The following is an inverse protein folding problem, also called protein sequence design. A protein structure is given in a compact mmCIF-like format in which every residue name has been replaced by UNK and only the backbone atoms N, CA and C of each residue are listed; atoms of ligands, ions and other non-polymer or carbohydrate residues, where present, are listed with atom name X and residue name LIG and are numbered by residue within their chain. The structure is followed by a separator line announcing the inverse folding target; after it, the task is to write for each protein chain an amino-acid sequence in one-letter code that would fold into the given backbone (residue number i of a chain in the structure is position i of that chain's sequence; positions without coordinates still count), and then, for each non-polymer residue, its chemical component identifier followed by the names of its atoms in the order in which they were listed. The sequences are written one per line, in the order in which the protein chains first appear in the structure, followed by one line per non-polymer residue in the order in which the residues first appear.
data_IF_071529883553
#
_entry.id   IF_071529883553
#
_cell.length_a   1.000
_cell.length_b   1.000
_cell.length_c   1.000
_cell.angle_alpha   90.00
_cell.angle_beta   90.00
_cell.angle_gamma   90.00
#
_symmetry.space_group_name_H-M   'P 1'
#
loop_
_entity.id
_entity.type
_entity.pdbx_description
1 polymer ?
#
# COMPACT_ATOMS: atom_id res chain seq x y z
N UNK A 1 -8.74 21.00 -1.64
CA UNK A 1 -7.99 22.20 -1.21
C UNK A 1 -9.22 23.12 -0.24
N UNK A 2 -10.42 22.62 -0.54
CA UNK A 2 -11.23 23.67 -0.05
C UNK A 2 -11.63 23.04 1.58
N UNK A 3 -12.08 21.88 1.46
CA UNK A 3 -12.73 21.01 2.62
C UNK A 3 -11.79 20.71 3.87
N UNK A 4 -10.40 21.10 3.50
CA UNK A 4 -9.57 21.00 4.49
C UNK A 4 -9.08 19.39 5.19
N UNK A 5 -8.03 18.89 4.99
CA UNK A 5 -7.84 17.44 5.53
C UNK A 5 -7.05 17.11 6.56
N UNK A 6 -7.50 15.96 7.60
CA UNK A 6 -6.85 16.03 9.00
C UNK A 6 -5.69 15.84 9.10
N UNK A 7 -4.79 15.37 7.88
CA UNK A 7 -3.32 15.02 7.41
C UNK A 7 -2.75 15.08 6.19
N UNK A 8 -1.57 15.83 5.87
CA UNK A 8 -1.07 15.78 5.20
C UNK A 8 -1.42 14.21 3.55
N UNK A 9 -2.17 14.99 2.82
CA UNK A 9 -2.42 14.06 1.27
C UNK A 9 -1.54 14.43 0.15
N UNK A 10 -1.12 13.01 -0.34
CA UNK A 10 -0.15 13.19 -1.38
C UNK A 10 -0.95 12.15 -2.42
N UNK A 11 -0.81 12.22 -3.69
CA UNK A 11 -1.81 11.60 -4.51
C UNK A 11 -0.56 10.84 -5.64
N UNK A 12 -0.96 9.84 -6.13
CA UNK A 12 -0.35 8.97 -7.48
C UNK A 12 -1.85 9.24 -8.11
N UNK A 13 -1.72 8.88 -9.30
CA UNK A 13 -2.33 8.86 -10.62
C UNK A 13 -2.51 7.80 -11.26
N UNK A 14 -3.88 7.27 -10.53
CA UNK A 14 -4.18 5.36 -10.31
C UNK A 14 -5.04 5.19 -11.94
N UNK A 15 -4.11 4.41 -12.41
CA UNK A 15 -4.24 3.73 -13.40
C UNK A 15 -5.75 3.37 -13.67
N UNK A 16 -5.92 2.17 -12.93
CA UNK A 16 -7.16 1.69 -12.69
C UNK A 16 -8.46 2.79 -12.95
N UNK A 17 -8.26 3.99 -12.01
CA UNK A 17 -9.52 4.64 -12.07
C UNK A 17 -9.83 5.26 -13.36
N UNK A 18 -8.23 5.66 -13.98
CA UNK A 18 -8.58 6.45 -15.92
C UNK A 18 -9.14 5.46 -16.62
N UNK A 19 -8.59 4.43 -16.31
CA UNK A 19 -9.16 2.70 -16.97
C UNK A 19 -10.84 3.08 -16.95
N UNK A 20 -11.60 2.94 -15.50
CA UNK A 20 -12.72 3.37 -15.38
C UNK A 20 -13.29 4.43 -15.99
N UNK A 21 -12.71 5.53 -16.08
CA UNK A 21 -13.22 6.91 -16.48
C UNK A 21 -12.98 7.02 -18.07
N UNK A 22 -12.16 6.35 -18.71
CA UNK A 22 -12.25 5.55 -20.24
C UNK A 22 -13.43 4.29 -20.73
N UNK A 23 -14.24 4.16 -19.99
CA UNK A 23 -15.00 3.36 -20.01
C UNK A 23 -14.90 1.73 -20.37
N UNK A 24 -13.93 1.56 -19.69
CA UNK A 24 -13.26 -0.10 -19.28
C UNK A 24 -13.80 -0.70 -18.52
N UNK A 25 -15.17 -1.09 -18.24
CA UNK A 25 -15.82 -1.62 -17.31
C UNK A 25 -15.39 -2.78 -16.28
N UNK A 26 -14.88 -3.60 -17.45
CA UNK A 26 -14.89 -5.32 -17.92
C UNK A 26 -13.30 -4.82 -17.13
N UNK A 27 -12.64 -5.82 -15.99
CA UNK A 27 -11.81 -5.47 -15.54
C UNK A 27 -10.79 -6.59 -16.41
N UNK A 28 -10.94 -7.69 -17.26
CA UNK A 28 -10.28 -8.56 -17.79
C UNK A 28 -10.25 -8.06 -19.49
N UNK A 29 -10.75 -6.88 -20.07
CA UNK A 29 -10.95 -6.65 -21.35
C UNK A 29 -9.70 -5.24 -21.74
N UNK A 30 -8.55 -5.94 -22.38
CA UNK A 30 -7.30 -4.73 -23.21
C UNK A 30 -8.49 -3.53 -23.39
N UNK A 31 -7.69 -2.74 -23.36
CA UNK A 31 -8.24 -1.16 -23.82
C UNK A 31 -7.98 -0.92 -25.46
N UNK A 32 -8.97 -0.34 -25.91
CA UNK A 32 -9.15 -0.29 -27.17
C UNK A 32 -7.94 1.15 -27.39
N UNK A 33 -7.41 1.23 -28.53
CA UNK A 33 -6.44 2.80 -28.81
C UNK A 33 -7.08 4.17 -28.57
N UNK A 34 -8.28 4.15 -28.26
CA UNK A 34 -9.50 5.25 -28.07
C UNK A 34 -9.42 5.49 -26.68
N UNK A 35 -9.37 4.21 -25.74
CA UNK A 35 -9.19 4.12 -24.97
C UNK A 35 -7.78 4.24 -23.77
N UNK A 36 -7.11 3.75 -24.30
CA UNK A 36 -5.69 3.92 -24.19
C UNK A 36 -5.44 5.64 -24.15
N UNK A 37 -5.85 6.39 -25.61
CA UNK A 37 -5.18 7.56 -25.21
C UNK A 37 -6.36 8.67 -24.34
N UNK A 38 -7.47 8.02 -23.76
CA UNK A 38 -7.98 8.91 -23.12
C UNK A 38 -7.23 8.50 -21.55
N UNK A 39 -6.84 7.60 -21.31
CA UNK A 39 -6.33 7.01 -19.84
C UNK A 39 -5.11 8.24 -19.96
N UNK A 40 -3.98 8.04 -20.87
CA UNK A 40 -2.77 8.64 -20.95
C UNK A 40 -2.96 10.16 -21.09
N UNK A 41 -3.74 10.74 -21.34
CA UNK A 41 -4.61 12.03 -21.68
C UNK A 41 -5.16 12.47 -19.93
N UNK A 42 -5.60 11.59 -19.36
CA UNK A 42 -5.95 11.79 -17.98
C UNK A 42 -5.10 11.38 -16.92
N UNK A 43 -3.96 10.90 -17.23
CA UNK A 43 -3.00 10.62 -16.30
C UNK A 43 -1.91 11.91 -17.03
N UNK A 44 -1.46 12.07 -17.79
CA UNK A 44 -0.85 13.14 -17.75
C UNK A 44 -1.73 14.61 -17.09
N UNK A 45 -2.91 14.92 -17.57
CA UNK A 45 -3.13 16.13 -16.45
C UNK A 45 -2.82 16.07 -15.03
N UNK A 46 -3.07 15.08 -14.36
CA UNK A 46 -3.20 14.41 -12.86
C UNK A 46 -1.37 14.55 -12.47
N UNK A 47 -0.57 14.08 -13.37
CA UNK A 47 1.00 14.56 -12.51
C UNK A 47 1.07 15.75 -13.33
N UNK A 48 0.51 16.57 -13.86
CA UNK A 48 0.63 18.25 -14.35
C UNK A 48 -0.26 19.00 -13.10
N UNK A 49 -1.14 18.32 -12.46
CA UNK A 49 -1.69 19.28 -11.34
C UNK A 49 -0.69 18.63 -10.02
N UNK A 50 0.11 17.94 -9.98
CA UNK A 50 0.95 17.47 -8.60
C UNK A 50 0.77 16.09 -8.50
N UNK A 51 0.39 15.10 -8.63
CA UNK A 51 0.04 13.64 -8.62
C UNK A 51 1.80 13.46 -8.62
N UNK A 52 2.20 12.28 -7.35
CA UNK A 52 3.78 12.22 -7.53
C UNK A 52 4.11 10.66 -8.02
N UNK A 53 3.51 10.67 -9.62
CA UNK A 53 3.87 9.25 -10.32
C UNK A 53 2.33 8.89 -10.39
N UNK A 54 2.41 7.47 -11.00
CA UNK A 54 1.84 6.65 -11.73
C UNK A 54 1.46 5.28 -10.17
N UNK A 55 0.45 4.78 -9.99
CA UNK A 55 -0.04 3.73 -9.98
C UNK A 55 -0.93 3.04 -10.68
N UNK A 56 -0.54 1.39 -10.43
CA UNK A 56 -1.25 0.19 -10.76
C UNK A 56 -1.55 -0.43 -10.02
N UNK A 57 -2.81 -0.82 -10.13
CA UNK A 57 -3.52 -2.44 -9.61
C UNK A 57 -3.84 -2.96 -10.73
N UNK A 58 -2.84 -4.11 -10.71
CA UNK A 58 -2.85 -5.19 -11.97
C UNK A 58 -3.51 -6.44 -11.56
N UNK A 59 -3.71 -6.58 -10.08
CA UNK A 59 -4.38 -7.65 -10.01
C UNK A 59 -5.68 -7.33 -10.34
N UNK A 60 -6.38 -5.74 -9.72
CA UNK A 60 -7.61 -5.16 -10.05
C UNK A 60 -7.84 -5.10 -11.45
N UNK A 61 -7.00 -5.01 -12.31
CA UNK A 61 -6.95 -4.90 -13.55
C UNK A 61 -6.40 -5.97 -14.58
N UNK A 62 -6.63 -7.08 -14.88
CA UNK A 62 -6.12 -8.26 -15.22
C UNK A 62 -5.92 -7.87 -16.78
N UNK A 63 -6.76 -7.58 -17.22
CA UNK A 63 -6.40 -7.04 -18.86
C UNK A 63 -6.12 -5.95 -19.19
N UNK A 64 -4.82 -5.27 -18.24
CA UNK A 64 -4.01 -4.21 -18.36
C UNK A 64 -2.72 -4.87 -19.18
N UNK A 65 -2.38 -4.83 -19.95
CA UNK A 65 -1.46 -5.13 -20.80
C UNK A 65 0.20 -3.99 -21.08
N UNK A 66 1.29 -4.61 -21.12
CA UNK A 66 2.53 -3.93 -21.21
C UNK A 66 2.83 -3.09 -21.83
N UNK A 67 2.24 -2.60 -23.34
CA UNK A 67 1.91 -1.54 -24.08
C UNK A 67 1.13 -0.09 -23.54
N UNK A 68 -0.05 -0.60 -22.32
CA UNK A 68 -0.70 0.25 -21.68
C UNK A 68 -0.25 0.63 -20.53
N UNK A 69 1.10 -0.20 -20.21
CA UNK A 69 1.51 0.28 -18.32
C UNK A 69 2.71 1.25 -19.29
N UNK A 70 3.30 0.65 -20.29
CA UNK A 70 4.64 1.55 -20.87
C UNK A 70 4.15 2.80 -21.24
N UNK A 71 2.95 3.29 -21.47
CA UNK A 71 1.91 4.54 -22.54
C UNK A 71 1.83 4.94 -21.21
N UNK A 72 1.29 4.96 -20.12
CA UNK A 72 0.84 5.75 -19.00
C UNK A 72 1.94 5.44 -18.21
N UNK A 73 3.09 5.21 -18.33
CA UNK A 73 4.36 5.54 -16.98
C UNK A 73 5.50 6.73 -18.24
N UNK A 74 5.18 6.67 -19.41
CA UNK A 74 5.86 7.87 -20.12
C UNK A 74 6.25 9.35 -19.61
N UNK A 75 5.27 9.70 -18.54
CA UNK A 75 5.36 11.12 -18.40
C UNK A 75 6.21 10.68 -17.52
N UNK A 76 6.49 9.78 -16.69
CA UNK A 76 7.18 10.20 -15.52
C UNK A 76 8.75 9.75 -15.88
N UNK A 77 8.94 9.82 -17.16
CA UNK A 77 10.35 9.58 -17.66
C UNK A 77 10.96 11.23 -17.25
N UNK A 78 12.27 11.08 -17.08
CA UNK A 78 12.95 12.60 -16.45
C UNK A 78 12.26 13.29 -15.85
N UNK A 79 11.19 13.38 -14.73
CA UNK A 79 10.39 13.93 -14.27
C UNK A 79 10.88 13.71 -12.76
N UNK A 80 11.29 12.89 -12.43
CA UNK A 80 11.86 12.70 -11.08
C UNK A 80 10.10 11.70 -10.12
N UNK A 81 9.54 11.62 -11.12
CA UNK A 81 8.35 11.16 -10.77
C UNK A 81 8.34 9.22 -10.93
N UNK A 82 7.83 8.71 -10.03
CA UNK A 82 7.60 7.03 -9.83
C UNK A 82 6.66 6.67 -10.29
N UNK A 83 6.82 5.05 -10.52
CA UNK A 83 5.63 4.28 -10.76
C UNK A 83 5.30 3.27 -9.16
N UNK A 84 4.47 3.05 -8.84
CA UNK A 84 4.69 2.03 -7.43
C UNK A 84 2.98 1.37 -8.13
N UNK A 85 3.34 0.11 -8.17
CA UNK A 85 2.50 -1.32 -8.64
C UNK A 85 1.86 -2.20 -7.27
N UNK A 86 0.43 -2.52 -6.94
CA UNK A 86 0.18 -3.62 -6.75
C UNK A 86 0.16 -4.75 -8.15
N UNK A 87 1.41 -5.72 -7.83
CA UNK A 87 1.79 -6.19 -9.12
C UNK A 87 0.65 -7.51 -9.47
N UNK A 88 0.82 -8.00 -10.85
CA UNK A 88 -0.02 -8.82 -11.41
C UNK A 88 -0.76 -9.83 -10.55
N UNK A 89 0.49 -11.09 -10.13
CA UNK A 89 -0.07 -12.17 -9.54
C UNK A 89 1.03 -11.86 -8.39
N UNK A 90 0.52 -12.80 -6.86
CA UNK A 90 1.19 -13.14 -5.67
C UNK A 90 2.05 -14.86 -5.99
N UNK A 91 2.51 -15.38 -4.20
CA UNK A 91 2.65 -16.47 -4.33
C UNK A 91 3.94 -16.47 -5.39
N UNK A 92 2.92 -17.89 -5.62
CA UNK A 92 4.06 -18.47 -6.82
C UNK A 92 4.48 -17.93 -8.31
N UNK A 93 3.69 -17.16 -9.03
CA UNK A 93 3.81 -15.77 -10.04
C UNK A 93 4.00 -14.75 -9.22
N UNK A 94 4.49 -14.63 -8.31
CA UNK A 94 5.27 -13.50 -8.06
C UNK A 94 6.10 -12.96 -8.68
N UNK A 95 7.38 -13.48 -8.86
CA UNK A 95 8.46 -13.62 -10.15
C UNK A 95 8.55 -12.98 -11.43
N UNK A 96 7.50 -13.54 -12.26
CA UNK A 96 7.05 -13.49 -12.75
C UNK A 96 6.07 -11.83 -13.05
N UNK A 97 5.51 -11.70 -12.06
CA UNK A 97 4.67 -10.08 -11.87
C UNK A 97 5.69 -9.21 -11.60
N UNK A 98 6.49 -9.72 -10.60
CA UNK A 98 7.87 -8.53 -10.34
C UNK A 98 8.28 -8.06 -11.07
N UNK A 99 8.76 -9.04 -12.31
CA UNK A 99 9.93 -8.45 -13.55
C UNK A 99 8.87 -8.05 -14.51
N UNK A 100 7.62 -8.05 -14.76
CA UNK A 100 6.69 -7.16 -15.63
C UNK A 100 6.87 -5.88 -15.51
N UNK A 101 7.00 -5.33 -13.93
CA UNK A 101 7.09 -3.99 -14.02
C UNK A 101 8.16 -3.47 -13.66
N UNK A 102 9.63 -4.25 -13.08
CA UNK A 102 10.50 -3.77 -12.93
C UNK A 102 11.44 -3.69 -14.44
N UNK A 103 11.00 -4.56 -15.46
CA UNK A 103 11.53 -4.83 -16.88
C UNK A 103 10.70 -3.44 -17.64
N UNK A 104 9.91 -2.24 -17.06
CA UNK A 104 9.06 -1.63 -17.32
C UNK A 104 10.14 -0.39 -17.07
N UNK A 105 10.42 -0.53 -15.13
CA UNK A 105 11.21 0.95 -14.68
C UNK A 105 12.53 0.81 -15.69
N UNK A 106 13.37 -0.64 -15.91
CA UNK A 106 14.61 -0.68 -16.54
C UNK A 106 14.29 -0.12 -17.75
N UNK A 107 13.26 -0.42 -18.79
CA UNK A 107 13.17 0.42 -19.87
C UNK A 107 13.27 1.62 -19.82
N UNK A 108 12.41 2.33 -19.11
CA UNK A 108 11.91 3.75 -18.88
C UNK A 108 12.90 4.88 -18.31
N UNK A 109 13.59 4.08 -17.65
CA UNK A 109 14.53 5.05 -16.78
C UNK A 109 13.47 5.73 -15.14
N UNK A 110 12.52 4.93 -15.03
CA UNK A 110 11.58 5.66 -14.40
C UNK A 110 11.82 4.54 -12.49
N UNK A 111 11.82 4.88 -11.46
CA UNK A 111 11.93 4.31 -10.29
C UNK A 111 10.40 4.22 -10.07
N UNK A 112 11.17 2.45 -9.26
CA UNK A 112 9.59 1.54 -8.93
C UNK A 112 9.51 1.82 -7.65
N UNK A 113 8.28 1.35 -7.46
CA UNK A 113 8.00 1.38 -6.35
C UNK A 113 6.99 -0.09 -6.13
N UNK A 114 7.73 -1.49 -5.55
CA UNK A 114 6.76 -2.59 -4.79
C UNK A 114 5.86 -2.20 -4.28
N UNK A 115 4.22 -2.46 -4.19
CA UNK A 115 3.72 -2.12 -2.82
C UNK A 115 3.11 -2.74 -2.29
N UNK A 116 3.43 -3.28 -0.94
CA UNK A 116 2.38 -4.57 0.02
C UNK A 116 3.02 -5.33 -0.16
N UNK A 117 4.85 -5.99 -0.54
CA UNK A 117 5.26 -7.05 -0.60
C UNK A 117 4.95 -8.41 0.32
N UNK A 118 4.71 -8.26 2.02
CA UNK A 118 4.00 -8.72 2.47
C UNK A 118 3.25 -9.74 1.58
N UNK A 119 2.47 -9.17 1.15
CA UNK A 119 0.78 -9.77 0.62
C UNK A 119 0.87 -10.71 -1.07
N UNK A 120 2.16 -10.25 -1.58
CA UNK A 120 2.50 -10.19 -2.39
C UNK A 120 3.36 -11.69 -2.31
N UNK A 121 4.73 -11.98 -1.87
CA UNK A 121 5.71 -13.00 -1.35
C UNK A 121 5.89 -13.58 -0.44
N UNK A 122 4.98 -13.36 0.77
CA UNK A 122 4.75 -13.69 2.02
C UNK A 122 4.50 -15.29 1.95
N UNK A 123 4.11 -15.98 1.08
CA UNK A 123 3.96 -17.60 1.10
C UNK A 123 5.06 -18.35 0.64
N UNK A 124 6.31 -17.47 1.14
CA UNK A 124 7.41 -18.53 1.22
C UNK A 124 8.17 -17.92 0.33
N UNK A 125 7.83 -17.12 -0.57
CA UNK A 125 9.07 -16.93 -1.71
C UNK A 125 9.70 -14.81 -1.06
N UNK A 126 9.58 -14.87 0.11
CA UNK A 126 10.04 -13.40 0.09
C UNK A 126 11.57 -12.76 -0.07
N UNK A 127 12.34 -14.05 0.53
CA UNK A 127 13.75 -14.07 0.46
C UNK A 127 14.26 -13.85 -0.73
N UNK A 128 14.07 -14.81 -1.41
CA UNK A 128 14.24 -15.07 -3.11
C UNK A 128 13.70 -14.00 -3.88
N UNK A 129 12.47 -13.47 -3.85
CA UNK A 129 11.99 -12.29 -4.04
C UNK A 129 13.06 -10.79 -4.13
N UNK A 130 13.39 -10.64 -2.69
CA UNK A 130 14.12 -9.86 -2.44
C UNK A 130 15.33 -9.56 -2.82
N UNK A 131 16.16 -11.05 -2.83
CA UNK A 131 17.23 -11.57 -3.95
C UNK A 131 17.17 -11.06 -5.61
N UNK A 132 15.50 -11.02 -6.15
CA UNK A 132 15.43 -10.70 -7.29
C UNK A 132 15.41 -8.72 -7.44
N UNK A 133 15.32 -8.43 -6.21
CA UNK A 133 15.11 -6.77 -6.78
C UNK A 133 16.36 -6.37 -6.26
N UNK A 134 17.14 -6.84 -5.61
CA UNK A 134 18.49 -6.81 -5.47
C UNK A 134 19.71 -6.86 -7.11
N UNK A 135 18.71 -7.92 -7.28
CA UNK A 135 19.22 -7.60 -8.82
C UNK A 135 19.23 -6.45 -9.70
N UNK A 136 17.84 -6.56 -9.73
CA UNK A 136 17.61 -4.80 -10.35
C UNK A 136 18.25 -3.74 -10.01
N UNK A 137 18.35 -3.57 -8.30
CA UNK A 137 19.10 -2.20 -8.34
C UNK A 137 20.64 -2.43 -8.21
N UNK A 138 21.62 -3.63 -8.06
CA UNK A 138 22.70 -4.03 -9.13
C UNK A 138 22.99 -3.39 -10.43
N UNK A 139 22.03 -3.83 -11.09
CA UNK A 139 21.85 -3.55 -12.59
C UNK A 139 21.39 -1.81 -12.60
N UNK A 140 21.37 -1.11 -11.75
CA UNK A 140 20.94 0.33 -11.68
C UNK A 140 19.63 1.16 -11.93
N UNK A 141 18.42 -0.17 -11.46
CA UNK A 141 17.42 -0.03 -11.23
C UNK A 141 17.23 1.46 -9.91
N UNK A 142 16.52 2.30 -9.60
CA UNK A 142 16.10 2.54 -8.64
C UNK A 142 15.01 2.26 -8.31
N UNK A 143 14.98 1.13 -7.73
CA UNK A 143 13.63 -0.08 -7.03
C UNK A 143 13.77 0.43 -5.83
N UNK A 144 12.49 0.34 -4.77
CA UNK A 144 12.21 -0.07 -3.63
C UNK A 144 10.95 -0.73 -3.09
N UNK A 145 10.81 -0.74 -1.74
CA UNK A 145 9.59 -1.91 -1.77
C UNK A 145 8.93 -1.25 -0.25
N UNK A 146 7.73 -1.60 -0.23
CA UNK A 146 6.97 -1.49 1.07
C UNK A 146 6.15 -2.80 1.86
N UNK A 147 5.76 -3.01 2.60
CA UNK A 147 5.06 -3.74 3.35
C UNK A 147 4.64 -3.63 4.99
N UNK A 148 3.73 -3.98 5.70
CA UNK A 148 3.02 -3.90 6.76
C UNK A 148 2.99 -4.93 7.61
N UNK A 149 3.32 -4.52 9.04
CA UNK A 149 3.61 -5.65 10.18
C UNK A 149 2.35 -6.99 10.67
N UNK A 150 1.59 -7.55 9.53
CA UNK A 150 0.38 -8.12 9.49
C UNK A 150 1.31 -9.58 8.80
N UNK A 151 0.68 -10.80 9.02
CA UNK A 151 0.58 -11.70 8.55
C UNK A 151 -0.79 -12.37 7.85
N UNK A 152 -1.69 -11.03 7.13
CA UNK A 152 -3.31 -11.02 6.67
C UNK A 152 -3.38 -10.25 5.77
N UNK A 153 -3.83 -10.24 4.95
CA UNK A 153 -4.19 -8.80 3.65
C UNK A 153 -5.57 -8.79 3.79
N UNK A 154 -6.24 -7.55 3.22
CA UNK A 154 -7.52 -7.09 3.18
C UNK A 154 -7.66 -7.23 1.29
N UNK A 155 -8.94 -7.11 1.02
CA UNK A 155 -9.67 -7.13 -0.23
C UNK A 155 -11.42 -6.89 0.01
N UNK A 156 -11.77 -6.60 -1.74
CA UNK A 156 -13.04 -6.67 -1.07
C UNK A 156 -13.18 -8.55 -2.17
N UNK A 157 -14.65 -8.98 -1.25
CA UNK A 157 -14.31 -10.27 -1.18
C UNK A 157 -14.63 -10.99 -3.35
N UNK A 158 -15.36 -9.71 -4.00
CA UNK A 158 -15.57 -9.88 -5.34
C UNK A 158 -13.93 -9.40 -6.19
N UNK A 159 -12.79 -9.47 -5.56
CA UNK A 159 -11.74 -8.89 -6.25
C UNK A 159 -10.93 -10.42 -7.24
N UNK A 160 -10.41 -9.99 -8.11
CA UNK A 160 -9.71 -11.11 -8.99
C UNK A 160 -9.04 -11.80 -7.87
N UNK A 161 -8.42 -11.61 -6.51
CA UNK A 161 -7.89 -12.61 -5.20
C UNK A 161 -8.11 -13.40 -5.58
N UNK A 162 -9.42 -13.58 -5.15
CA UNK A 162 -10.11 -14.59 -5.50
C UNK A 162 -10.95 -15.63 -6.25
N UNK A 163 -10.22 -14.87 -7.43
CA UNK A 163 -10.66 -16.00 -8.82
C UNK A 163 -10.16 -16.95 -8.68
N UNK A 164 -10.71 -18.25 -9.42
CA UNK A 164 -10.78 -19.72 -9.56
C UNK A 164 -9.22 -19.67 -9.44
N UNK A 165 -8.77 -20.80 -8.63
CA UNK A 165 -7.55 -21.22 -8.25
C UNK A 165 -7.06 -20.91 -6.94
N UNK A 166 -7.55 -19.57 -6.21
CA UNK A 166 -7.32 -18.74 -5.21
C UNK A 166 -7.02 -19.67 -4.08
N UNK A 167 -7.54 -20.98 -3.81
CA UNK A 167 -7.25 -22.16 -2.36
C UNK A 167 -5.69 -22.75 -2.66
N UNK A 168 -5.73 -23.15 -3.90
CA UNK A 168 -4.63 -23.68 -4.09
C UNK A 168 -3.53 -22.53 -4.17
N UNK A 169 -3.74 -21.24 -5.02
CA UNK A 169 -2.35 -21.17 -4.84
C UNK A 169 -2.30 -20.09 -3.43
N UNK A 170 -2.87 -20.44 -2.33
CA UNK A 170 -2.49 -19.48 -1.23
C UNK A 170 -2.04 -20.95 -0.38
N UNK A 171 -2.66 -22.64 -0.46
CA UNK A 171 -2.46 -23.23 0.09
C UNK A 171 -3.83 -23.45 1.46
N UNK A 172 -4.97 -22.74 0.94
CA UNK A 172 -5.81 -22.72 2.42
C UNK A 172 -6.97 -23.25 1.77
N UNK A 173 -8.27 -23.27 3.05
CA UNK A 173 -10.08 -23.65 2.34
C UNK A 173 -10.48 -21.99 2.53
N UNK A 174 -11.81 -22.11 2.21
CA UNK A 174 -12.68 -20.62 2.94
C UNK A 174 -12.61 -20.53 3.75
N UNK A 175 -12.36 -20.67 5.10
CA UNK A 175 -12.07 -20.61 6.45
C UNK A 175 -10.79 -19.71 6.77
N UNK A 176 -9.95 -19.42 5.40
CA UNK A 176 -8.79 -18.45 5.75
C UNK A 176 -9.39 -16.85 5.99
N UNK A 177 -10.62 -16.92 4.91
CA UNK A 177 -11.41 -15.60 4.72
C UNK A 177 -12.07 -15.12 5.79
N UNK A 178 -12.07 -14.32 6.59
CA UNK A 178 -12.72 -13.57 7.56
C UNK A 178 -13.63 -12.19 6.85
N UNK A 179 -15.38 -12.00 7.34
CA UNK A 179 -15.80 -10.59 6.47
C UNK A 179 -15.79 -9.54 7.59
N UNK A 180 -15.44 -8.42 7.21
CA UNK A 180 -15.17 -7.34 7.99
C UNK A 180 -16.72 -6.36 8.32
N UNK A 181 -17.78 -6.83 7.21
CA UNK A 181 -18.89 -6.44 7.44
C UNK A 181 -20.26 -7.21 6.95
N UNK A 182 -21.47 -6.63 6.92
CA UNK A 182 -22.53 -7.30 6.81
C UNK A 182 -23.18 -8.25 8.14
N UNK A 183 -24.09 -9.35 7.47
CA UNK A 183 -24.56 -9.76 8.33
C UNK A 183 -23.63 -11.32 9.06
N UNK A 184 -22.70 -11.79 8.52
CA UNK A 184 -21.61 -12.62 8.82
C UNK A 184 -20.39 -11.85 9.40
N UNK A 185 -20.85 -10.34 9.67
CA UNK A 185 -19.34 -9.67 10.10
C UNK A 185 -18.22 -10.27 11.55
N UNK A 186 -17.15 -10.40 11.15
CA UNK A 186 -16.26 -11.38 11.91
C UNK A 186 -16.31 -13.55 12.04
N UNK A 187 -17.33 -13.23 11.51
CA UNK A 187 -16.74 -15.17 11.02
C UNK A 187 -16.59 -15.39 9.94
N UNK A 188 -15.46 -16.36 10.07
CA UNK A 188 -15.00 -17.30 8.69
C UNK A 188 -15.85 -17.71 7.62
N UNK A 189 -15.72 -17.41 6.62
CA UNK A 189 -16.32 -18.21 5.71
C UNK A 189 -16.34 -19.68 5.44
N UNK A 190 -17.58 -20.34 5.16
CA UNK A 190 -17.87 -21.56 4.57
C UNK A 190 -18.19 -21.27 3.33
N UNK A 191 -17.65 -22.23 2.26
CA UNK A 191 -17.79 -22.41 0.90
C UNK A 191 -19.86 -21.57 0.52
N UNK A 192 -20.89 -22.15 1.33
CA UNK A 192 -22.08 -21.12 1.19
C UNK A 192 -22.12 -19.89 1.67
N UNK A 193 -21.03 -19.45 2.59
CA UNK A 193 -21.45 -17.88 2.98
C UNK A 193 -20.16 -17.28 2.08
N UNK A 194 -19.10 -17.44 1.80
CA UNK A 194 -18.18 -16.89 0.76
C UNK A 194 -19.18 -17.17 -0.91
N UNK A 195 -19.39 -17.57 -1.44
CA UNK A 195 -20.56 -17.73 -2.69
C UNK A 195 -21.38 -16.69 -2.41
N UNK A 196 -22.52 -16.58 -1.54
CA UNK A 196 -23.28 -16.08 -0.95
C UNK A 196 -23.07 -14.69 -1.26
N UNK A 197 -21.89 -13.89 -0.39
CA UNK A 197 -21.50 -12.98 -0.27
C UNK A 197 -20.68 -11.81 -1.47
N UNK A 198 -19.73 -13.02 -1.85
CA UNK A 198 -19.51 -13.13 -3.14
C UNK A 198 -20.12 -12.44 -4.22
N UNK A 199 -21.59 -12.80 -4.88
CA UNK A 199 -22.64 -12.91 -5.55
C UNK A 199 -23.27 -11.33 -5.14
N UNK A 200 -23.83 -11.28 -3.76
CA UNK A 200 -24.52 -10.31 -3.56
C UNK A 200 -23.93 -8.90 -3.24
N UNK A 201 -22.59 -9.36 -2.80
CA UNK A 201 -21.93 -7.95 -1.59
C UNK A 201 -20.63 -7.56 -2.37
N UNK A 202 -20.14 -8.11 -3.54
CA UNK A 202 -18.86 -8.23 -4.15
C UNK A 202 -17.61 -7.11 -3.80
N UNK A 203 -18.52 -5.89 -2.87
CA UNK A 203 -17.49 -4.89 -2.87
C UNK A 203 -17.30 -5.73 -0.69
N UNK A 204 -17.80 -6.17 0.01
CA UNK A 204 -17.65 -6.88 1.06
C UNK A 204 -16.16 -7.11 1.27
N UNK A 205 -15.57 -5.97 2.62
CA UNK A 205 -14.73 -6.15 2.92
C UNK A 205 -13.91 -7.45 3.34
N UNK A 206 -12.41 -8.10 3.45
CA UNK A 206 -12.58 -9.35 3.89
C UNK A 206 -11.02 -9.65 4.13
N UNK A 207 -10.62 -10.30 5.19
CA UNK A 207 -9.38 -10.43 5.66
C UNK A 207 -8.96 -12.06 5.11
N UNK A 208 -7.90 -12.07 4.67
CA UNK A 208 -7.24 -13.50 4.50
C UNK A 208 -6.22 -13.33 5.27
N UNK A 209 -6.15 -14.85 6.01
CA UNK A 209 -5.08 -15.42 7.15
C UNK A 209 -4.16 -16.38 6.10
N UNK A 210 -3.37 -15.86 5.49
CA UNK A 210 -2.56 -16.58 4.31
C UNK A 210 -1.19 -16.33 4.74
N UNK A 211 -0.63 -15.53 5.04
CA UNK A 211 0.64 -14.82 4.98
C UNK A 211 1.69 -15.58 6.12
N UNK A 212 2.89 -15.59 5.80
CA UNK A 212 3.39 -16.30 6.46
C UNK A 212 4.55 -15.11 7.37
N UNK A 213 4.13 -15.50 8.74
CA UNK A 213 4.84 -13.98 9.87
C UNK A 213 6.25 -13.99 9.44
N UNK A 214 7.15 -14.97 9.26
CA UNK A 214 8.41 -15.13 9.05
C UNK A 214 9.09 -14.25 7.81
N UNK A 215 8.07 -14.45 6.74
CA UNK A 215 8.68 -13.69 5.23
C UNK A 215 7.67 -12.05 5.64
N UNK A 216 7.07 -11.73 6.12
CA UNK A 216 7.34 -10.21 6.85
C UNK A 216 7.94 -9.91 7.65
N UNK A 217 8.70 -10.79 8.84
CA UNK A 217 10.03 -10.03 9.40
C UNK A 217 11.10 -10.24 8.39
N UNK A 218 11.17 -10.85 7.36
CA UNK A 218 12.28 -11.12 6.64
C UNK A 218 12.46 -9.62 5.59
N UNK A 219 11.06 -9.48 5.29
CA UNK A 219 10.92 -8.32 3.95
C UNK A 219 11.22 -6.65 5.30
N UNK A 220 10.76 -6.93 6.36
CA UNK A 220 11.50 -5.58 7.53
C UNK A 220 12.79 -5.53 7.56
N UNK A 221 13.42 -7.18 7.55
CA UNK A 221 14.97 -7.11 7.88
C UNK A 221 15.58 -6.34 6.61
N UNK A 222 15.20 -6.22 5.46
CA UNK A 222 15.75 -5.89 4.26
C UNK A 222 16.18 -4.10 4.21
N UNK A 223 16.73 -3.45 3.94
CA UNK A 223 17.39 -2.14 4.03
C UNK A 223 16.19 -1.63 3.21
N UNK A 224 15.82 -2.14 2.19
CA UNK A 224 15.09 -1.17 0.88
C UNK A 224 13.59 -1.44 0.89
N UNK A 225 12.91 -1.78 2.10
CA UNK A 225 11.74 -1.98 2.05
C UNK A 225 11.64 -0.78 3.31
N UNK A 226 10.38 -0.29 3.28
CA UNK A 226 9.59 0.96 4.17
C UNK A 226 8.45 0.50 5.11
N UNK A 227 7.85 0.73 5.72
CA UNK A 227 6.38 0.93 6.20
C UNK A 227 5.34 1.47 5.23
N UNK A 228 4.70 0.95 5.46
CA UNK A 228 2.85 1.18 4.58
C UNK A 228 1.79 0.59 5.54
N UNK A 229 1.12 1.44 6.07
CA UNK A 229 -0.32 0.67 6.07
C UNK A 229 -0.79 -0.07 5.47
N UNK A 230 -1.24 0.54 3.88
CA UNK A 230 -2.29 -0.13 2.77
C UNK A 230 -3.37 -0.46 3.40
N UNK A 231 -4.11 1.03 4.13
CA UNK A 231 -5.41 0.68 5.16
C UNK A 231 -5.99 1.11 4.07
N UNK A 232 -7.70 0.74 4.54
CA UNK A 232 -8.64 0.57 3.65
C UNK A 232 -9.51 0.49 4.95
N UNK A 233 -10.34 1.27 4.98
CA UNK A 233 -11.91 1.06 5.51
C UNK A 233 -13.42 0.95 5.03
N UNK A 234 -14.02 0.68 5.32
CA UNK A 234 -15.67 0.38 5.18
C UNK A 234 -16.35 0.69 6.24
N UNK A 235 -16.95 2.23 6.73
CA UNK A 235 -17.74 1.98 7.58
C UNK A 235 -17.16 1.62 9.24
N UNK A 236 -15.97 2.39 9.17
CA UNK A 236 -15.31 2.17 10.45
C UNK A 236 -14.98 0.06 10.79
N UNK A 237 -14.57 -0.36 9.46
CA UNK A 237 -14.31 -1.62 9.44
C UNK A 237 -13.79 -1.79 8.55
N UNK A 238 -12.76 -3.01 8.80
CA UNK A 238 -11.67 -3.65 7.93
C UNK A 238 -10.69 -4.47 8.23
N UNK A 239 -9.58 -4.15 7.76
CA UNK A 239 -8.60 -4.80 8.42
C UNK A 239 -7.45 -3.55 9.24
N UNK A 240 -7.18 -4.07 10.94
CA UNK A 240 -6.02 -2.96 11.82
C UNK A 240 -5.09 -2.24 11.26
N UNK A 241 -4.13 -2.75 10.07
CA UNK A 241 -3.43 -2.27 9.77
C UNK A 241 -3.77 -0.73 9.57
N UNK A 242 -4.51 -0.18 9.22
CA UNK A 242 -5.43 1.31 9.12
C UNK A 242 -5.30 2.33 10.01
N UNK A 243 -5.43 1.52 11.55
CA UNK A 243 -4.74 2.33 12.31
C UNK A 243 -3.98 1.75 13.18
N UNK A 244 -3.34 0.55 13.16
CA UNK A 244 -2.09 -0.17 14.38
C UNK A 244 -1.04 -0.66 13.56
N UNK A 245 -0.87 -0.46 12.05
CA UNK A 245 0.64 -0.59 10.94
C UNK A 245 1.48 0.33 11.97
N UNK A 246 1.73 1.42 12.15
CA UNK A 246 2.87 2.29 12.35
C UNK A 246 3.64 2.07 13.99
N UNK A 247 2.28 1.84 15.10
CA UNK A 247 2.55 1.72 16.37
C UNK A 247 3.16 0.30 16.33
N UNK A 248 2.09 -0.44 15.66
CA UNK A 248 2.78 -2.26 15.88
C UNK A 248 4.46 -2.15 14.95
N UNK A 249 4.74 -1.80 14.44
CA UNK A 249 5.65 -1.61 13.59
C UNK A 249 6.78 -1.14 14.66
N UNK A 250 6.55 -0.20 15.50
CA UNK A 250 7.74 0.22 16.62
C UNK A 250 7.61 -0.95 18.06
N UNK A 251 6.63 -1.20 17.89
CA UNK A 251 6.68 -1.79 19.15
C UNK A 251 6.94 -3.12 19.12
N UNK A 252 6.96 -4.23 17.42
CA UNK A 252 7.21 -5.12 17.32
C UNK A 252 8.80 -5.53 16.64
N UNK A 253 9.27 -4.19 16.05
CA UNK A 253 10.25 -4.28 15.32
C UNK A 253 11.38 -3.55 16.34
N UNK A 254 11.15 -2.39 16.84
CA UNK A 254 11.99 -1.35 17.37
C UNK A 254 12.40 -1.58 18.60
N UNK A 255 11.00 -1.77 19.60
CA UNK A 255 11.45 -2.01 21.20
C UNK A 255 11.82 -3.71 21.15
N UNK A 256 11.35 -4.39 20.87
CA UNK A 256 12.02 -5.94 20.71
C UNK A 256 13.42 -6.18 19.70
N UNK A 257 13.74 -5.54 19.47
CA UNK A 257 15.72 -5.09 19.01
C UNK A 257 15.33 -5.60 17.81
N UNK A 258 14.90 -6.26 16.86
CA UNK A 258 14.67 -6.72 15.48
C UNK A 258 15.40 -5.63 14.61
N UNK A 259 15.46 -4.28 15.21
CA UNK A 259 15.78 -3.08 14.32
C UNK A 259 15.97 -2.35 15.50
N UNK A 260 17.17 -1.26 15.32
CA UNK A 260 17.44 -0.17 15.63
C UNK A 260 15.87 1.23 15.70
N UNK A 261 15.79 1.70 16.64
CA UNK A 261 14.54 2.87 16.78
C UNK A 261 14.67 3.61 15.53
N UNK A 262 16.23 4.45 15.22
CA UNK A 262 16.57 4.80 14.51
C UNK A 262 16.29 4.50 12.87
N UNK A 263 16.44 3.01 12.49
CA UNK A 263 16.47 2.44 11.24
C UNK A 263 14.62 2.61 11.15
N UNK A 264 13.49 1.88 12.36
CA UNK A 264 12.18 1.71 12.27
C UNK A 264 11.56 3.38 11.98
N UNK A 265 12.30 4.34 12.76
CA UNK A 265 11.55 5.78 12.34
C UNK A 265 12.13 6.19 10.81
N UNK A 266 13.26 6.04 10.49
CA UNK A 266 13.42 6.22 8.72
C UNK A 266 12.92 5.36 7.58
N UNK A 267 12.19 4.27 8.01
CA UNK A 267 11.28 3.64 7.49
C UNK A 267 10.17 4.33 7.04
N UNK A 268 9.42 4.49 7.86
CA UNK A 268 8.05 5.74 8.54
C UNK A 268 8.33 7.08 8.11
N UNK A 269 9.18 7.90 7.75
CA UNK A 269 9.68 8.77 8.00
C UNK A 269 10.55 9.45 6.29
N UNK A 270 11.94 9.36 6.94
CA UNK A 270 12.87 9.78 6.10
C UNK A 270 12.99 8.83 4.40
N UNK A 271 12.92 7.76 4.58
CA UNK A 271 12.96 6.93 3.26
C UNK A 271 11.71 6.96 2.85
N UNK A 272 10.25 6.97 2.94
CA UNK A 272 9.31 7.13 2.01
C UNK A 272 9.56 8.76 1.70
N UNK A 273 9.62 9.72 2.46
CA UNK A 273 9.80 11.21 1.74
C UNK A 273 10.97 11.32 0.74
N UNK A 274 12.66 10.38 0.75
CA UNK A 274 13.12 10.44 -0.02
C UNK A 274 12.69 9.68 -1.44
N UNK A 275 12.08 9.14 -1.08
CA UNK A 275 11.54 8.11 -2.14
C UNK A 275 10.73 8.96 -3.04
N UNK A 276 9.86 10.14 -2.19
CA UNK A 276 8.78 10.65 -3.22
C UNK A 276 9.18 12.12 -3.62
N UNK A 277 10.36 12.15 -3.24
CA UNK A 277 11.54 13.28 -3.49
C UNK A 277 10.81 14.71 -2.84
N UNK A 278 10.55 14.48 -1.65
CA UNK A 278 9.88 15.46 -0.43
C UNK A 278 11.10 16.13 0.13
N UNK A 279 11.86 17.26 -0.09
CA UNK A 279 12.89 17.65 0.58
C UNK A 279 13.03 18.31 1.53
N UNK A 280 11.24 18.70 2.18
CA UNK A 280 11.16 19.33 3.60
C UNK A 280 10.30 18.73 4.34
N UNK A 281 10.48 16.98 3.94
CA UNK A 281 9.52 16.07 5.44
C UNK A 281 10.26 15.25 5.47
N UNK A 282 9.83 14.26 6.15
CA UNK A 282 10.66 13.33 7.22
C UNK A 282 12.17 13.61 7.73
N UNK A 283 12.56 14.73 8.07
CA UNK A 283 13.26 14.96 8.89
C UNK A 283 13.39 16.17 9.71
N UNK A 284 14.12 16.75 10.54
CA UNK A 284 13.88 17.57 11.80
C UNK A 284 15.07 18.31 11.55
N UNK A 285 14.95 19.14 10.69
CA UNK A 285 15.68 20.29 10.70
C UNK A 285 15.22 21.92 10.46
N UNK A 286 16.02 23.08 10.55
CA UNK A 286 16.10 24.11 9.73
C UNK A 286 15.21 24.06 8.55
N UNK A 287 14.24 24.52 8.55
CA UNK A 287 13.15 24.99 7.36
C UNK A 287 12.47 23.63 6.38
N UNK A 288 12.73 22.61 7.33
CA UNK A 288 11.64 21.42 7.23
C UNK A 288 9.87 22.02 7.94
N UNK A 289 9.39 21.02 7.23
CA UNK A 289 7.87 21.24 8.04
C UNK A 289 7.62 20.76 9.28
N UNK A 290 7.45 21.56 10.07
CA UNK A 290 6.95 20.90 11.55
C UNK A 290 5.93 20.12 11.65
N UNK A 291 5.93 18.92 10.85
CA UNK A 291 5.24 17.79 11.11
C UNK A 291 6.08 16.72 11.81
N UNK A 292 5.54 16.67 13.60
CA UNK A 292 6.00 16.10 14.17
C UNK A 292 5.25 14.93 15.25
N UNK A 293 5.75 13.74 15.14
CA UNK A 293 5.21 12.72 16.78
C UNK A 293 5.96 13.11 17.67
N UNK A 294 5.46 12.98 18.97
CA UNK A 294 6.10 12.95 20.21
C UNK A 294 5.32 11.42 20.68
N UNK A 295 6.59 10.43 20.99
CA UNK A 295 6.02 9.52 21.49
C UNK A 295 7.15 8.93 22.79
N UNK A 296 6.23 7.97 23.69
CA UNK A 296 7.41 7.09 24.78
C UNK A 296 7.41 5.82 23.82
N UNK A 297 8.74 5.15 23.33
CA UNK A 297 9.38 4.36 22.81
C UNK A 297 8.97 2.92 23.52
N UNK A 298 8.80 3.33 24.76
CA UNK A 298 8.72 2.22 25.81
C UNK A 298 7.02 1.30 26.16
N UNK A 299 6.20 2.46 25.53
CA UNK A 299 4.47 2.47 25.81
C UNK A 299 3.92 2.06 24.24
N UNK A 300 4.93 2.74 23.42
CA UNK A 300 3.95 3.02 21.74
C UNK A 300 3.42 1.52 21.64
N UNK A 301 2.49 1.35 21.48
CA UNK A 301 1.38 0.21 21.03
C UNK A 301 0.37 0.12 20.68
N UNK A 302 -0.09 -0.70 19.17
CA UNK A 302 -1.15 -0.50 18.48
C UNK A 302 -2.37 -0.91 19.49
N UNK A 303 -3.31 -0.93 19.71
CA UNK A 303 -4.15 -1.59 20.09
C UNK A 303 -5.52 -1.72 19.12
N UNK A 304 -5.74 -1.46 18.03
CA UNK A 304 -6.25 -2.02 16.76
C UNK A 304 -5.88 -3.50 16.50
N UNK A 305 -7.49 -4.40 16.38
CA UNK A 305 -7.56 -5.58 16.36
C UNK A 305 -8.33 -5.83 15.49
N UNK A 306 -8.52 -6.94 14.37
CA UNK A 306 -9.68 -7.44 13.97
C UNK A 306 -10.96 -7.42 14.09
N UNK A 307 -11.56 -7.32 15.50
CA UNK A 307 -12.73 -6.83 15.91
C UNK A 307 -13.06 -5.28 16.10
N UNK A 308 -11.89 -4.67 16.72
CA UNK A 308 -11.63 -3.06 16.61
C UNK A 308 -10.39 -2.60 15.83
N UNK A 309 -10.94 -2.17 14.24
CA UNK A 309 -9.67 -2.04 13.76
C UNK A 309 -9.54 -1.16 13.88
N UNK A 310 -10.43 0.17 14.54
CA UNK A 310 -10.06 1.44 14.47
C UNK A 310 -9.49 2.21 15.91
N UNK A 311 -9.68 1.18 16.46
CA UNK A 311 -9.13 1.02 18.32
C UNK A 311 -7.28 2.66 18.13
N UNK A 312 -7.67 3.52 18.72
CA UNK A 312 -6.43 4.53 18.60
C UNK A 312 -4.77 3.79 19.60
N UNK A 313 -3.84 3.96 19.03
CA UNK A 313 -2.95 3.67 19.58
C UNK A 313 -2.79 4.14 21.23
N UNK A 314 -1.69 3.59 21.75
CA UNK A 314 -1.26 3.80 22.80
C UNK A 314 0.59 4.54 22.91
N UNK A 315 0.64 5.40 23.88
CA UNK A 315 2.33 6.06 23.85
C UNK A 315 2.55 7.09 22.61
N UNK A 316 1.50 7.51 22.22
CA UNK A 316 1.44 8.67 21.48
C UNK A 316 0.78 10.21 22.36
N UNK A 317 1.94 10.83 22.65
CA UNK A 317 1.61 12.12 23.41
C UNK A 317 0.86 12.94 22.92
N UNK A 318 1.91 13.38 21.44
CA UNK A 318 1.37 14.77 20.47
C UNK A 318 2.17 14.09 18.96
N UNK A 319 0.71 14.52 18.19
CA UNK A 319 1.05 14.69 17.28
C UNK A 319 0.48 16.15 16.70
N UNK A 320 1.96 16.55 15.86
CA UNK A 320 1.81 17.83 15.37
C UNK A 320 1.79 18.23 13.29
N UNK A 321 0.98 19.12 13.13
CA UNK A 321 1.44 19.22 11.47
C UNK A 321 1.34 20.79 11.13
N UNK A 322 2.26 20.66 10.69
CA UNK A 322 2.79 22.38 10.17
C UNK A 322 3.21 23.08 11.78
N UNK A 323 3.63 22.44 12.82
CA UNK A 323 3.84 23.57 14.13
C UNK A 323 2.70 23.26 15.03
N UNK A 324 1.14 22.67 14.90
CA UNK A 324 -0.28 22.96 15.12
C UNK A 324 -0.35 21.50 15.70
N UNK A 325 -0.69 21.75 17.04
CA UNK A 325 -1.16 20.17 17.71
C UNK A 325 -2.45 19.82 16.87
N UNK A 326 -2.45 18.83 16.49
CA UNK A 326 -3.81 18.25 15.99
C UNK A 326 -4.54 16.85 17.09
N UNK A 327 -3.25 16.01 17.36
CA UNK A 327 -3.63 15.23 18.19
C UNK A 327 -3.22 15.40 19.91
N UNK A 328 -3.75 15.32 21.01
CA UNK A 328 -2.84 15.27 22.33
C UNK A 328 -3.49 14.26 23.23
N UNK A 329 -2.55 13.36 23.72
CA UNK A 329 -3.08 12.18 24.70
C UNK A 329 -3.81 11.56 23.93
N UNK A 330 -4.17 10.90 23.09
CA UNK A 330 -5.22 10.00 22.01
C UNK A 330 -6.32 10.94 21.60
N UNK A 331 -6.52 12.49 21.99
CA UNK A 331 -7.56 12.71 21.86
C UNK A 331 -7.32 13.61 20.35
N UNK A 332 -8.44 14.30 19.46
CA UNK A 332 -8.39 14.61 18.07
C UNK A 332 -8.67 16.02 18.54
N UNK A 333 -7.92 17.00 18.30
CA UNK A 333 -7.93 18.75 18.91
C UNK A 333 -7.92 19.49 17.93
N UNK A 334 -7.60 19.34 16.54
CA UNK A 334 -8.06 19.36 15.44
C UNK A 334 -7.46 18.77 14.39
N UNK A 335 -8.30 19.26 13.26
CA UNK A 335 -8.47 18.05 12.22
C UNK A 335 -8.80 18.45 10.94
N UNK A 336 -8.30 19.59 10.16
CA UNK A 336 -8.46 20.47 9.33
C UNK A 336 -7.36 21.22 8.75
N UNK A 337 -6.19 20.34 9.30
CA UNK A 337 -4.17 21.10 9.36
C UNK A 337 -3.81 20.32 8.22
N UNK A 338 -4.40 19.55 7.64
CA UNK A 338 -3.60 18.73 6.16
C UNK A 338 -3.78 19.63 5.34
N UNK A 339 -2.50 19.45 4.23
CA UNK A 339 -1.97 19.99 3.14
C UNK A 339 -2.26 19.00 2.15
N UNK A 340 -2.50 19.89 0.64
CA UNK A 340 -2.43 18.91 -0.30
C UNK A 340 -0.89 18.42 -0.79
N UNK A 341 -0.10 17.55 -0.76
CA UNK A 341 1.72 17.81 -1.10
C UNK A 341 1.88 17.16 -2.48
N UNK A 342 1.91 17.88 -3.40
CA UNK A 342 2.22 18.22 -4.85
C UNK A 342 3.57 18.47 -5.57
N UNK A 343 4.03 17.23 -6.34
CA UNK A 343 5.49 17.75 -7.39
C UNK A 343 4.91 17.98 -8.52
#
# INVERSE_FOLDING_TARGET
DQSGAAVNVGMLAGHTYFRRRAGVMDRYSPVTAAQRELINTGIDRALMRGCLGVSYGMRYSPGTNREEIIAAARPCCGSGKMIAAHIRSDAQEVFAAGREILDVGMELGIPVQLSHIGSMAGFGQMESFLRMIDRYRMNGLDVSCDCYPYDAFSTSIGSATYDDGWMERYGCSYDAVELCEGKYKGQRCTEAIFNEVRSAHPECLTVCYVMRVGDVDRAFTHPNVMLASDGILSHGQGHPRAAGAFPRFLSQYARRGKLSLYDAISRMTAMPAARLGLTSKGCLRVGADADAVIFDPDSIMDCADFQHPVCAPTGIDRVLIGGVTAVEKGCIVQNDLGRSIRK
#
